data_IF_310799842696
#
_entry.id   IF_310799842696
#
_cell.length_a   1.000
_cell.length_b   1.000
_cell.length_c   1.000
_cell.angle_alpha   90.00
_cell.angle_beta   90.00
_cell.angle_gamma   90.00
#
_symmetry.space_group_name_H-M   'P 1'
#
loop_
_entity.id
_entity.type
_entity.pdbx_description
1 polymer ?
#
# COMPACT_ATOMS: atom_id res chain seq x y z
N UNK A 1 12.84 -38.60 2.45
CA UNK A 1 11.88 -38.29 1.60
C UNK A 1 10.11 -37.65 2.35
N UNK A 2 9.81 -36.26 2.14
CA UNK A 2 8.92 -35.80 2.62
C UNK A 2 8.09 -35.24 1.49
N UNK A 3 6.80 -35.79 1.43
CA UNK A 3 5.99 -35.16 0.31
C UNK A 3 4.81 -33.36 0.79
N UNK A 4 4.98 -32.83 0.32
CA UNK A 4 4.47 -31.61 0.75
C UNK A 4 2.94 -31.58 -0.01
N UNK A 5 2.14 -32.06 0.41
CA UNK A 5 0.61 -31.89 0.00
C UNK A 5 0.21 -30.39 0.24
N UNK A 6 0.16 -29.44 -0.50
CA UNK A 6 -0.53 -28.21 -0.77
C UNK A 6 -1.84 -28.03 -0.76
N UNK A 7 -2.35 -27.81 0.51
CA UNK A 7 -4.16 -27.40 1.46
C UNK A 7 -4.95 -26.62 -0.13
N UNK A 8 -5.58 -27.08 0.62
CA UNK A 8 -6.68 -25.81 -0.54
C UNK A 8 -7.39 -24.87 0.65
N UNK A 9 -7.37 -23.86 -0.34
CA UNK A 9 -7.53 -22.31 0.65
C UNK A 9 -9.23 -22.65 0.27
N UNK A 10 -9.52 -23.17 1.83
CA UNK A 10 -11.06 -23.14 2.45
C UNK A 10 -12.01 -20.86 2.20
N UNK A 11 -12.47 -20.30 1.15
CA UNK A 11 -13.10 -19.50 1.89
C UNK A 11 -13.94 -19.50 2.89
N UNK A 12 -14.02 -18.53 3.89
CA UNK A 12 -14.90 -18.42 5.05
C UNK A 12 -16.26 -17.97 4.19
N UNK A 13 -17.15 -18.29 4.05
CA UNK A 13 -19.06 -17.99 3.95
C UNK A 13 -19.23 -17.30 4.73
N UNK A 14 -19.54 -16.33 4.88
CA UNK A 14 -19.45 -15.21 5.83
C UNK A 14 -21.18 -14.92 5.78
N UNK A 15 -22.04 -15.78 6.40
CA UNK A 15 -23.66 -15.67 6.66
C UNK A 15 -24.17 -15.97 8.17
N UNK A 16 -23.95 -15.27 9.00
CA UNK A 16 -24.60 -15.62 10.14
C UNK A 16 -24.40 -14.21 11.19
N UNK A 17 -24.35 -13.44 12.11
CA UNK A 17 -26.24 -13.32 12.59
C UNK A 17 -26.40 -11.57 12.47
N UNK A 18 -27.92 -11.53 12.50
CA UNK A 18 -28.28 -9.86 13.03
C UNK A 18 -28.45 -10.20 14.55
N UNK A 19 -27.91 -9.05 15.30
CA UNK A 19 -28.10 -8.33 16.17
C UNK A 19 -28.56 -6.63 15.95
N UNK A 20 -29.36 -6.49 16.17
CA UNK A 20 -29.72 -5.16 16.31
C UNK A 20 -29.17 -3.88 17.35
N UNK A 21 -29.29 -2.69 17.31
CA UNK A 21 -29.31 -1.59 18.34
C UNK A 21 -28.03 -1.52 18.84
N UNK A 22 -27.21 -0.47 18.14
CA UNK A 22 -27.45 1.04 17.68
C UNK A 22 -26.52 1.38 16.79
N UNK A 23 -27.56 2.43 15.77
CA UNK A 23 -27.04 2.97 15.06
C UNK A 23 -25.53 3.98 15.73
N UNK A 24 -25.00 3.64 15.59
CA UNK A 24 -23.65 4.24 15.94
C UNK A 24 -23.05 5.50 14.90
N UNK A 25 -23.70 6.79 14.86
CA UNK A 25 -23.66 8.05 14.08
C UNK A 25 -21.87 8.22 13.53
N UNK A 26 -21.27 7.34 13.86
CA UNK A 26 -19.90 7.21 13.09
C UNK A 26 -20.43 5.74 12.12
N UNK A 27 -20.73 6.33 11.29
CA UNK A 27 -20.52 5.81 9.88
C UNK A 27 -19.31 6.02 9.66
N UNK A 28 -18.87 5.19 9.52
CA UNK A 28 -16.99 5.01 9.50
C UNK A 28 -17.05 5.83 7.86
N UNK A 29 -16.34 7.24 7.87
CA UNK A 29 -16.80 8.24 6.83
C UNK A 29 -15.35 7.41 5.59
N UNK A 30 -16.00 6.66 4.56
CA UNK A 30 -15.02 6.12 3.88
C UNK A 30 -14.61 7.41 2.73
N UNK A 31 -13.02 7.16 2.09
CA UNK A 31 -12.43 8.24 1.89
C UNK A 31 -12.80 8.71 0.16
N UNK A 32 -13.50 9.61 0.15
CA UNK A 32 -14.35 10.00 -1.03
C UNK A 32 -13.50 10.02 -2.21
N UNK A 33 -12.57 9.89 -1.83
CA UNK A 33 -11.18 10.31 -3.02
C UNK A 33 -9.88 9.30 -2.78
N UNK A 34 -9.32 8.48 -3.41
CA UNK A 34 -7.39 8.39 -3.32
C UNK A 34 -6.66 9.26 -3.95
N UNK A 35 -6.84 9.99 -4.91
CA UNK A 35 -6.39 10.84 -6.19
C UNK A 35 -5.91 11.99 -5.12
N UNK A 36 -4.66 12.66 -5.41
CA UNK A 36 -3.71 13.70 -5.16
C UNK A 36 -3.08 13.26 -4.22
N UNK A 37 -1.96 14.07 -3.60
CA UNK A 37 -1.15 14.00 -2.74
C UNK A 37 -1.08 13.17 -1.68
N UNK A 38 0.01 12.31 -1.16
CA UNK A 38 -0.39 11.94 0.27
C UNK A 38 1.53 11.62 0.91
N UNK A 39 1.64 11.77 2.20
CA UNK A 39 3.03 11.90 2.64
C UNK A 39 2.94 10.48 4.26
N UNK A 40 4.43 9.95 3.84
CA UNK A 40 4.46 9.18 4.61
C UNK A 40 5.00 10.12 6.21
N UNK A 41 5.19 9.37 7.05
CA UNK A 41 6.63 9.54 8.05
C UNK A 41 7.71 9.76 8.01
N UNK A 42 8.03 9.19 7.13
CA UNK A 42 9.70 9.04 6.88
C UNK A 42 10.38 10.06 5.44
N UNK A 43 9.55 11.37 5.91
CA UNK A 43 9.29 12.74 4.39
C UNK A 43 8.99 12.12 2.86
N UNK A 44 8.62 10.50 2.58
CA UNK A 44 8.44 10.37 0.97
C UNK A 44 7.13 10.82 1.05
N UNK A 45 6.87 10.99 -0.56
CA UNK A 45 5.63 11.52 -0.89
C UNK A 45 4.90 10.41 -1.86
N UNK A 46 3.62 10.73 -2.21
CA UNK A 46 3.12 10.07 -3.42
C UNK A 46 2.37 10.82 -4.02
N UNK A 47 2.00 11.03 -5.54
CA UNK A 47 1.02 11.60 -6.18
C UNK A 47 0.18 10.58 -6.83
N UNK A 48 -0.90 10.16 -6.84
CA UNK A 48 -1.90 9.16 -7.25
C UNK A 48 -3.22 9.73 -8.48
N UNK A 49 -3.23 8.91 -9.65
CA UNK A 49 -4.21 9.48 -10.38
C UNK A 49 -5.06 7.81 -10.56
N UNK A 50 -6.51 8.21 -10.44
CA UNK A 50 -7.35 7.10 -11.05
C UNK A 50 -7.80 7.48 -12.32
N UNK A 51 -7.17 6.65 -13.58
CA UNK A 51 -6.94 7.02 -14.77
C UNK A 51 -8.32 5.72 -15.36
N UNK A 52 -9.13 5.58 -15.17
CA UNK A 52 -9.94 5.04 -15.78
C UNK A 52 -10.06 3.25 -15.14
N UNK A 53 -10.10 3.27 -13.89
CA UNK A 53 -9.98 2.26 -13.11
C UNK A 53 -8.12 1.87 -13.32
N UNK A 54 -7.14 2.59 -14.29
CA UNK A 54 -6.15 2.30 -13.68
C UNK A 54 -5.27 3.03 -12.20
N UNK A 55 -4.69 2.98 -11.48
CA UNK A 55 -3.82 3.92 -10.35
C UNK A 55 -2.73 4.39 -11.30
N UNK A 56 -2.51 5.26 -11.39
CA UNK A 56 -1.18 6.06 -12.07
C UNK A 56 -0.56 7.33 -11.20
N UNK A 57 1.00 7.91 -11.61
CA UNK A 57 1.46 8.43 -10.10
C UNK A 57 2.81 8.34 -10.51
N UNK A 58 3.49 8.95 -9.57
CA UNK A 58 4.74 9.25 -9.12
C UNK A 58 4.44 8.68 -7.56
N UNK A 59 5.97 8.02 -7.03
CA UNK A 59 6.54 8.21 -5.93
C UNK A 59 7.93 8.34 -5.82
N UNK A 60 8.00 9.75 -4.63
CA UNK A 60 9.13 10.34 -4.27
C UNK A 60 9.77 9.68 -2.53
N UNK A 61 10.95 9.08 -2.74
CA UNK A 61 11.05 8.55 -1.57
C UNK A 61 12.03 9.34 -0.67
N UNK A 62 11.67 9.76 0.83
CA UNK A 62 12.33 10.12 1.49
C UNK A 62 13.31 9.64 2.16
N UNK A 63 13.73 8.63 2.03
CA UNK A 63 14.61 7.44 2.49
C UNK A 63 15.53 6.89 1.46
N UNK A 64 17.09 6.60 1.71
CA UNK A 64 17.72 6.55 0.54
C UNK A 64 18.03 7.60 0.01
N UNK A 65 18.42 6.64 -1.48
CA UNK A 65 18.91 7.94 -2.49
C UNK A 65 17.34 8.67 -3.14
N UNK A 66 17.82 9.72 -3.30
CA UNK A 66 16.38 10.50 -3.91
C UNK A 66 15.80 10.15 -5.02
N UNK A 67 15.02 9.35 -5.25
CA UNK A 67 14.65 8.75 -6.73
C UNK A 67 13.05 8.84 -6.97
N UNK A 68 12.39 9.53 -7.69
CA UNK A 68 11.52 9.70 -8.30
C UNK A 68 10.95 8.33 -9.28
N UNK A 69 9.98 7.25 -9.02
CA UNK A 69 9.51 6.31 -9.59
C UNK A 69 8.27 6.54 -9.84
N UNK A 70 7.89 5.87 -11.22
CA UNK A 70 6.08 5.84 -11.46
C UNK A 70 5.68 4.29 -10.43
N UNK A 71 4.12 5.10 -10.53
CA UNK A 71 3.14 4.10 -9.48
C UNK A 71 2.63 3.87 -10.96
N UNK A 72 2.23 2.40 -10.74
CA UNK A 72 1.34 1.64 -11.57
C UNK A 72 0.23 0.58 -10.22
N UNK A 73 -1.05 0.52 -10.50
CA UNK A 73 -1.74 0.27 -9.61
C UNK A 73 -3.24 -0.05 -9.83
N UNK A 74 -4.07 -0.11 -9.59
CA UNK A 74 -5.60 -0.25 -9.34
C UNK A 74 -6.33 0.47 -8.05
N UNK A 75 -7.42 1.01 -8.49
CA UNK A 75 -7.90 2.50 -7.64
C UNK A 75 -9.03 1.10 -6.61
N UNK A 76 -9.50 1.86 -5.64
CA UNK A 76 -10.74 0.50 -5.21
C UNK A 76 -11.78 0.76 -5.96
N UNK A 77 -12.17 -0.38 -6.02
CA UNK A 77 -13.76 -0.63 -6.65
C UNK A 77 -14.77 0.51 -6.10
N UNK A 78 -14.94 0.63 -4.80
CA UNK A 78 -15.60 1.39 -4.13
C UNK A 78 -15.00 1.88 -2.77
N UNK A 79 -15.79 3.00 -2.53
CA UNK A 79 -15.08 3.83 -1.25
C UNK A 79 -15.15 2.87 0.21
N UNK A 80 -13.87 2.99 0.55
CA UNK A 80 -12.80 2.59 1.75
C UNK A 80 -12.74 0.96 1.51
N UNK A 81 -12.80 0.65 0.00
CA UNK A 81 -12.37 -0.55 -0.67
C UNK A 81 -10.56 -0.57 -0.48
N UNK A 82 -10.45 -1.91 -0.73
CA UNK A 82 -9.00 -1.95 -0.73
C UNK A 82 -8.26 -1.95 -2.12
N UNK A 83 -7.44 -1.35 -2.21
CA UNK A 83 -6.21 -1.47 -3.65
C UNK A 83 -5.03 -1.40 -3.05
N UNK A 84 -3.97 -1.06 -3.95
CA UNK A 84 -2.74 -1.27 -3.99
C UNK A 84 -2.30 -1.02 -5.43
N UNK A 85 -0.54 -0.73 -5.67
CA UNK A 85 0.27 -0.51 -6.07
C UNK A 85 1.65 -1.05 -6.46
N UNK A 86 1.84 -0.57 -7.37
CA UNK A 86 3.59 -1.21 -7.77
C UNK A 86 4.45 -0.54 -7.90
N UNK A 87 6.06 -0.13 -7.61
CA UNK A 87 6.69 0.65 -7.60
C UNK A 87 8.00 -0.19 -8.03
N UNK A 88 8.65 -0.10 -9.46
CA UNK A 88 9.92 -0.39 -9.92
C UNK A 88 11.13 0.61 -9.61
N UNK A 89 12.24 0.24 -8.87
CA UNK A 89 13.03 1.34 -8.62
C UNK A 89 14.44 1.38 -9.43
N UNK A 90 14.17 2.26 -9.96
CA UNK A 90 15.89 2.99 -10.83
C UNK A 90 16.92 2.96 -10.04
N UNK A 91 17.50 1.48 -9.80
CA UNK A 91 18.86 2.09 -9.10
C UNK A 91 20.13 2.89 -9.55
N UNK A 92 20.54 3.20 -8.82
CA UNK A 92 21.94 3.80 -9.91
C UNK A 92 23.24 2.75 -10.20
N UNK A 93 23.72 3.33 -11.08
CA UNK A 93 25.00 2.49 -11.69
C UNK A 93 25.44 1.39 -10.92
N UNK A 94 25.04 0.27 -11.19
CA UNK A 94 25.73 -1.31 -10.64
C UNK A 94 24.68 -1.31 -9.17
N UNK A 95 23.90 -1.04 -8.60
CA UNK A 95 23.15 -1.34 -7.84
C UNK A 95 21.70 -2.15 -8.15
N UNK A 96 21.47 -2.90 -7.56
CA UNK A 96 20.17 -4.26 -7.53
C UNK A 96 18.97 -4.06 -8.39
N UNK A 97 18.34 -4.10 -8.69
CA UNK A 97 16.92 -3.92 -8.88
C UNK A 97 16.17 -4.55 -7.97
N UNK A 98 15.30 -3.16 -7.63
CA UNK A 98 14.14 -3.81 -6.83
C UNK A 98 12.87 -3.10 -6.72
N UNK A 99 11.70 -4.22 -6.77
CA UNK A 99 10.03 -3.82 -6.73
C UNK A 99 9.41 -3.70 -5.28
N UNK A 100 9.11 -2.92 -5.22
CA UNK A 100 8.06 -2.77 -3.98
C UNK A 100 6.59 -2.66 -4.20
N UNK A 101 6.11 -3.37 -3.53
CA UNK A 101 4.22 -3.57 -3.94
C UNK A 101 3.85 -3.09 -2.45
N UNK A 102 2.62 -2.25 -3.13
CA UNK A 102 1.60 -1.92 -1.53
C UNK A 102 0.64 -2.86 -1.81
N UNK A 103 -0.14 -3.12 -0.44
CA UNK A 103 -1.58 -3.08 -0.51
C UNK A 103 -2.03 -1.89 0.56
N UNK A 104 -3.07 -1.72 0.10
CA UNK A 104 -4.02 -0.27 1.15
C UNK A 104 -5.24 -0.18 1.24
N UNK A 105 -5.36 0.12 2.18
CA UNK A 105 -6.86 0.59 2.46
C UNK A 105 -6.97 2.17 2.65
N UNK A 106 -7.47 2.85 2.32
CA UNK A 106 -8.01 4.52 2.65
C UNK A 106 -9.26 4.61 3.93
N UNK A 107 -8.96 5.37 5.23
CA UNK A 107 -9.85 5.38 6.20
C UNK A 107 -9.66 6.38 6.66
N UNK A 108 -10.95 6.69 7.53
CA UNK A 108 -11.29 7.85 8.15
C UNK A 108 -10.80 7.97 9.32
N UNK A 109 -10.14 8.46 10.26
CA UNK A 109 -9.42 8.69 11.49
C UNK A 109 -9.82 10.23 12.15
N UNK A 110 -10.40 10.28 12.35
CA UNK A 110 -11.71 11.84 13.22
C UNK A 110 -11.17 12.36 12.32
N UNK A 111 -11.76 12.46 11.31
CA UNK A 111 -11.74 13.22 10.16
C UNK A 111 -11.01 13.58 9.49
N UNK A 112 -9.35 12.78 9.52
CA UNK A 112 -8.44 12.77 8.68
C UNK A 112 -8.30 11.48 8.20
N UNK A 113 -8.36 11.57 6.73
CA UNK A 113 -8.13 10.55 5.76
C UNK A 113 -6.73 10.40 5.54
N UNK A 114 -6.21 8.69 6.08
CA UNK A 114 -5.47 7.93 6.24
C UNK A 114 -5.08 7.12 5.36
N UNK A 115 -4.23 6.26 4.76
CA UNK A 115 -3.84 4.96 4.19
C UNK A 115 -2.80 4.50 4.71
N UNK A 116 -3.98 3.59 5.08
CA UNK A 116 -2.98 2.13 5.73
C UNK A 116 -2.20 1.20 4.65
N UNK A 117 -1.15 1.32 4.84
CA UNK A 117 -0.95 -0.08 3.68
C UNK A 117 0.53 -1.00 4.42
N UNK A 118 0.49 -2.01 3.57
CA UNK A 118 1.18 -3.06 4.24
C UNK A 118 1.85 -3.23 2.42
N UNK A 119 3.73 -3.08 2.93
CA UNK A 119 4.42 -3.36 1.15
C UNK A 119 5.30 -4.78 1.35
N UNK A 120 5.72 -5.37 0.31
CA UNK A 120 6.80 -6.15 0.20
C UNK A 120 7.29 -5.70 -1.07
N UNK A 121 8.44 -5.31 -0.18
CA UNK A 121 9.42 -5.23 -1.56
C UNK A 121 10.76 -6.42 -1.35
N UNK A 122 11.38 -6.49 -2.72
CA UNK A 122 11.76 -7.59 -3.10
C UNK A 122 13.08 -6.87 -4.52
N UNK A 123 14.09 -7.80 -3.25
CA UNK A 123 15.16 -7.16 -4.04
C UNK A 123 15.96 -7.98 -5.20
N UNK A 124 16.55 -7.97 -6.22
CA UNK A 124 17.33 -8.61 -7.35
C UNK A 124 18.20 -9.38 -6.53
N UNK A 125 18.51 -10.78 -6.80
CA UNK A 125 19.89 -11.29 -6.40
C UNK A 125 20.19 -12.41 -7.34
N UNK A 126 21.23 -12.51 -7.60
CA UNK A 126 22.30 -13.52 -8.44
C UNK A 126 22.10 -14.48 -8.14
N UNK A 127 22.70 -14.59 -6.49
CA UNK A 127 22.94 -16.38 -5.89
C UNK A 127 21.89 -16.80 -5.57
N UNK A 128 21.45 -18.31 -5.34
CA UNK A 128 20.86 -19.00 -4.73
C UNK A 128 20.80 -18.36 -3.33
N UNK A 129 22.01 -18.96 -2.28
CA UNK A 129 21.57 -18.60 -1.49
C UNK A 129 21.69 -17.19 -0.33
N UNK A 130 21.57 -16.22 -1.14
CA UNK A 130 21.28 -14.95 -0.95
C UNK A 130 19.81 -14.70 -0.60
N UNK A 131 18.81 -15.91 -1.63
CA UNK A 131 17.44 -15.81 -1.85
C UNK A 131 16.24 -15.37 -0.32
N UNK A 132 16.74 -16.37 -0.02
CA UNK A 132 16.32 -16.03 1.88
C UNK A 132 16.27 -14.86 2.44
N UNK A 133 16.76 -13.65 2.19
CA UNK A 133 16.73 -12.61 2.77
C UNK A 133 16.40 -11.40 1.79
N UNK A 134 16.40 -12.04 0.31
CA UNK A 134 15.78 -10.80 -1.03
C UNK A 134 14.66 -10.14 -0.41
N UNK A 135 13.90 -10.68 0.24
CA UNK A 135 12.33 -10.10 0.78
C UNK A 135 12.33 -9.54 1.67
N UNK A 136 11.75 -8.06 1.76
CA UNK A 136 11.48 -7.09 3.13
C UNK A 136 10.13 -6.83 3.52
N UNK A 137 9.34 -6.81 4.66
CA UNK A 137 8.10 -6.79 4.63
C UNK A 137 7.63 -5.97 5.51
N UNK A 138 7.08 -4.39 5.02
CA UNK A 138 6.28 -3.62 6.58
C UNK A 138 5.14 -2.79 6.15
N UNK A 139 5.24 -2.06 6.80
CA UNK A 139 4.00 -0.93 6.96
C UNK A 139 4.20 0.54 7.12
N UNK A 140 3.86 1.57 6.04
CA UNK A 140 3.94 2.93 6.01
C UNK A 140 2.56 2.97 6.31
N UNK A 141 2.16 4.17 6.60
CA UNK A 141 0.98 5.48 6.65
C UNK A 141 1.37 6.58 6.23
N UNK A 142 0.01 6.74 5.40
CA UNK A 142 0.06 8.26 4.37
C UNK A 142 -0.81 9.06 5.02
N UNK A 143 -0.66 10.52 4.79
CA UNK A 143 -1.30 11.47 5.74
C UNK A 143 -1.59 12.21 3.98
N UNK A 144 -2.59 13.31 4.09
CA UNK A 144 -3.06 14.23 3.31
C UNK A 144 -2.35 15.36 4.31
N UNK A 145 -1.59 16.46 3.58
CA UNK A 145 -0.83 17.62 3.97
C UNK A 145 1.05 17.13 4.56
N UNK A 146 1.96 17.78 4.76
CA UNK A 146 3.28 17.20 5.15
C UNK A 146 2.75 17.46 6.62
N UNK A 147 3.81 16.41 7.28
CA UNK A 147 3.61 15.94 9.17
C UNK A 147 4.23 17.37 9.72
N UNK A 148 4.78 18.76 8.69
CA UNK A 148 5.46 19.63 9.50
C UNK A 148 4.46 20.56 9.43
N UNK A 149 3.04 20.59 8.96
CA UNK A 149 1.81 21.73 9.36
C UNK A 149 1.10 21.33 10.23
N UNK A 150 1.53 20.28 11.30
CA UNK A 150 1.04 20.32 12.94
C UNK A 150 1.57 20.85 13.85
N UNK A 151 2.00 21.73 13.98
CA UNK A 151 2.57 22.16 15.39
C UNK A 151 1.78 23.77 15.47
#
# INVERSE_FOLDING_TARGET
MFRAVSGVILRPSFHRMMRSALRSNNAQRHCSSITGRWYNLKGSYMDLSDNNGVLEGCYDTGVGELQTAPIVGFPPKKDGGTFGWVVNWTPEEGDPLTTTTWTAQCVDVRGKQVLQTTWILRSEVEKAEDRWESTLVGQDTFHRGRHEDSD
#
